data_IF_139545611229
#
_entry.id   IF_139545611229
#
_cell.length_a   1.000
_cell.length_b   1.000
_cell.length_c   1.000
_cell.angle_alpha   90.00
_cell.angle_beta   90.00
_cell.angle_gamma   90.00
#
_symmetry.space_group_name_H-M   'P 1'
#
loop_
_entity.id
_entity.type
_entity.pdbx_description
1 polymer ?
#
# COMPACT_ATOMS: atom_id res chain seq x y z
N UNK A 1 -40.23 5.08 41.55
CA UNK A 1 -39.79 3.89 40.99
C UNK A 1 -39.10 4.67 39.50
N UNK A 2 -39.67 5.73 39.12
CA UNK A 2 -39.60 6.61 37.72
C UNK A 2 -37.69 7.22 38.01
N UNK A 3 -37.49 7.28 38.75
CA UNK A 3 -35.65 8.13 38.81
C UNK A 3 -35.07 6.96 38.29
N UNK A 4 -34.99 5.64 38.58
CA UNK A 4 -33.78 5.09 38.12
C UNK A 4 -34.50 4.49 36.73
N UNK A 5 -35.55 4.85 35.91
CA UNK A 5 -36.01 4.35 34.58
C UNK A 5 -34.81 5.54 33.55
N UNK A 6 -35.09 6.66 33.82
CA UNK A 6 -34.19 7.59 33.44
C UNK A 6 -32.61 7.85 33.45
N UNK A 7 -32.42 7.11 34.80
CA UNK A 7 -30.44 6.76 34.51
C UNK A 7 -30.23 5.72 33.64
N UNK A 8 -31.07 4.81 33.79
CA UNK A 8 -31.07 3.56 32.57
C UNK A 8 -30.89 4.27 31.19
N UNK A 9 -31.65 5.49 30.91
CA UNK A 9 -32.12 5.68 29.63
C UNK A 9 -30.61 6.79 29.34
N UNK A 10 -30.70 7.25 30.65
CA UNK A 10 -29.31 8.26 30.43
C UNK A 10 -28.11 7.15 29.82
N UNK A 11 -27.61 6.24 30.52
CA UNK A 11 -26.50 5.09 30.29
C UNK A 11 -26.98 4.73 29.34
N UNK A 12 -28.11 3.96 28.63
CA UNK A 12 -27.90 3.26 27.24
C UNK A 12 -27.90 4.78 26.31
N UNK A 13 -28.22 5.73 26.26
CA UNK A 13 -27.70 7.03 25.44
C UNK A 13 -26.02 7.17 25.57
N UNK A 14 -25.83 7.29 26.45
CA UNK A 14 -24.38 7.61 26.63
C UNK A 14 -23.36 6.34 26.16
N UNK A 15 -23.81 5.17 25.82
CA UNK A 15 -23.05 4.15 25.62
C UNK A 15 -23.24 4.09 24.14
N UNK A 16 -24.42 4.90 23.28
CA UNK A 16 -24.07 4.90 21.70
C UNK A 16 -23.13 5.85 21.31
N UNK A 17 -23.30 6.80 22.01
CA UNK A 17 -22.39 8.05 21.49
C UNK A 17 -20.61 7.79 21.11
N UNK A 18 -20.31 6.41 21.48
CA UNK A 18 -18.61 6.10 21.07
C UNK A 18 -18.74 5.67 19.47
N UNK A 19 -19.10 5.40 18.79
CA UNK A 19 -19.12 5.51 17.26
C UNK A 19 -17.58 6.46 17.05
N UNK A 20 -16.79 5.24 17.64
CA UNK A 20 -15.30 6.01 16.87
C UNK A 20 -15.58 5.79 15.48
N UNK A 21 -15.43 7.09 15.00
CA UNK A 21 -15.10 7.19 13.74
C UNK A 21 -13.55 6.48 13.23
N UNK A 22 -13.47 5.74 12.53
CA UNK A 22 -12.43 4.77 12.34
C UNK A 22 -11.65 5.78 11.77
N UNK A 23 -10.24 6.63 12.15
CA UNK A 23 -9.59 7.11 11.15
C UNK A 23 -8.96 6.28 10.38
N UNK A 24 -8.94 6.39 9.17
CA UNK A 24 -8.36 5.79 7.77
C UNK A 24 -6.63 5.26 7.96
N UNK A 25 -6.44 3.84 7.58
CA UNK A 25 -5.23 4.06 7.99
C UNK A 25 -4.08 4.66 6.87
N UNK A 26 -2.85 5.26 6.62
CA UNK A 26 -2.55 5.62 6.13
C UNK A 26 -1.23 4.89 5.39
N UNK A 27 -1.75 4.51 3.91
CA UNK A 27 -0.85 3.59 3.40
C UNK A 27 0.12 4.38 2.12
N UNK A 28 1.22 3.86 2.21
CA UNK A 28 2.16 4.19 0.95
C UNK A 28 2.85 3.47 0.32
N UNK A 29 2.72 3.38 -0.94
CA UNK A 29 2.85 2.63 -1.74
C UNK A 29 4.16 2.93 -2.80
N UNK A 30 5.13 1.77 -2.38
CA UNK A 30 6.22 2.13 -3.65
C UNK A 30 6.26 1.09 -4.42
N UNK A 31 6.28 1.80 -5.85
CA UNK A 31 5.95 1.22 -7.64
C UNK A 31 7.59 1.36 -8.22
N UNK A 32 7.88 0.05 -7.85
CA UNK A 32 8.83 -0.61 -8.73
C UNK A 32 8.43 -1.05 -10.35
N UNK A 33 7.21 -0.91 -11.03
CA UNK A 33 7.03 -1.16 -12.22
C UNK A 33 6.21 -2.27 -12.40
N UNK A 34 6.65 -3.44 -12.94
CA UNK A 34 6.01 -4.65 -13.40
C UNK A 34 4.87 -4.75 -14.33
N UNK A 35 3.91 -5.60 -14.15
CA UNK A 35 2.90 -5.80 -15.26
C UNK A 35 1.57 -4.82 -14.82
N UNK A 36 1.58 -4.73 -13.42
CA UNK A 36 0.26 -3.43 -13.13
C UNK A 36 0.87 -2.10 -13.45
N UNK A 37 2.16 -1.88 -14.11
CA UNK A 37 2.24 -0.74 -14.27
C UNK A 37 2.86 -0.80 -16.12
N UNK A 38 2.08 -2.26 -16.53
CA UNK A 38 2.38 -2.31 -18.47
C UNK A 38 1.56 -1.46 -19.14
N UNK A 39 2.06 -1.01 -20.19
CA UNK A 39 1.31 -0.49 -21.52
C UNK A 39 1.63 -1.27 -22.70
N UNK A 40 0.02 -1.43 -23.30
CA UNK A 40 0.25 -2.30 -24.82
C UNK A 40 -0.77 -1.04 -25.19
N UNK A 41 -0.31 -1.69 -26.68
CA UNK A 41 -1.36 -0.76 -27.86
C UNK A 41 -2.96 -1.03 -27.84
N UNK A 42 -3.24 -2.32 -27.37
CA UNK A 42 -4.64 -3.14 -27.38
C UNK A 42 -4.22 -3.87 -26.23
N UNK A 43 -5.62 -4.50 -25.88
CA UNK A 43 -5.77 -6.24 -24.58
C UNK A 43 -5.40 -7.09 -25.18
N UNK A 44 -5.05 -7.22 -26.78
CA UNK A 44 -5.11 -8.26 -27.27
C UNK A 44 -3.72 -7.75 -28.01
N UNK A 45 -3.21 -6.53 -27.88
CA UNK A 45 -1.63 -6.36 -28.89
C UNK A 45 -0.17 -7.20 -28.22
N UNK A 46 0.37 -7.85 -29.16
CA UNK A 46 1.63 -8.18 -28.50
C UNK A 46 3.01 -7.08 -27.94
N UNK A 47 2.76 -6.34 -28.46
CA UNK A 47 3.29 -4.93 -27.98
C UNK A 47 3.22 -4.33 -26.49
N UNK A 48 2.96 -5.20 -25.41
CA UNK A 48 3.00 -4.98 -23.85
C UNK A 48 4.93 -4.84 -23.37
N UNK A 49 5.13 -3.86 -23.03
CA UNK A 49 5.83 -2.85 -22.04
C UNK A 49 5.72 -2.91 -20.83
N UNK A 50 5.95 -3.74 -19.61
CA UNK A 50 5.94 -3.48 -18.26
C UNK A 50 6.84 -2.54 -17.58
N UNK A 51 6.11 -1.87 -16.59
CA UNK A 51 6.76 -0.59 -15.72
C UNK A 51 6.32 0.51 -16.47
N UNK A 52 5.86 0.59 -17.33
CA UNK A 52 5.39 2.68 -18.02
C UNK A 52 4.59 3.20 -17.33
N UNK A 53 3.61 2.43 -16.65
CA UNK A 53 2.47 3.27 -15.87
C UNK A 53 3.25 4.10 -14.75
N UNK A 54 3.13 5.35 -14.44
CA UNK A 54 3.51 6.11 -13.31
C UNK A 54 2.47 5.63 -11.89
N UNK A 55 2.65 5.82 -11.03
CA UNK A 55 2.12 5.34 -9.81
C UNK A 55 0.68 6.01 -9.68
N UNK A 56 1.13 7.35 -9.90
CA UNK A 56 0.08 8.51 -10.00
C UNK A 56 -1.36 7.98 -10.85
N UNK A 57 -0.68 7.82 -11.84
CA UNK A 57 -1.83 7.03 -12.74
C UNK A 57 -2.67 5.87 -12.24
N UNK A 58 -2.18 5.17 -11.72
CA UNK A 58 -2.27 3.72 -10.92
C UNK A 58 -3.34 4.16 -10.16
N UNK A 59 -2.55 5.01 -9.25
CA UNK A 59 -3.95 5.44 -7.73
C UNK A 59 -4.70 6.29 -8.45
N UNK A 60 -5.08 6.54 -9.23
CA UNK A 60 -6.27 7.88 -10.30
C UNK A 60 -7.22 6.57 -10.48
N UNK A 61 -6.49 5.88 -11.12
CA UNK A 61 -7.57 4.25 -12.02
C UNK A 61 -8.62 3.68 -10.55
N UNK A 62 -8.06 3.92 -9.56
CA UNK A 62 -8.73 3.18 -8.57
C UNK A 62 -9.35 4.11 -7.00
N UNK A 63 -10.66 5.03 -7.64
CA UNK A 63 -10.64 6.31 -6.60
C UNK A 63 -11.08 5.44 -5.23
N UNK A 64 -12.14 4.36 -5.54
CA UNK A 64 -12.48 3.52 -4.36
C UNK A 64 -11.60 3.56 -3.35
N UNK A 65 -10.23 2.99 -3.66
CA UNK A 65 -9.64 2.91 -2.29
C UNK A 65 -9.09 4.15 -1.28
N UNK A 66 -9.80 5.10 -1.35
CA UNK A 66 -9.27 6.61 -0.54
C UNK A 66 -10.90 6.38 0.40
N UNK A 67 -11.74 5.67 0.43
CA UNK A 67 -12.53 5.35 1.11
C UNK A 67 -12.32 4.73 2.24
N UNK A 68 -11.44 3.50 2.13
CA UNK A 68 -10.38 2.81 2.91
C UNK A 68 -9.40 2.87 3.36
N UNK A 69 -8.55 3.92 3.11
CA UNK A 69 -7.24 4.13 3.28
C UNK A 69 -6.81 5.76 2.69
N UNK A 70 -6.19 6.31 3.26
CA UNK A 70 -5.30 7.19 2.71
C UNK A 70 -3.90 6.61 2.40
N UNK A 71 -3.92 7.19 0.91
CA UNK A 71 -3.10 6.62 0.08
C UNK A 71 -2.19 7.69 -0.70
N UNK A 72 -0.99 7.42 -0.54
CA UNK A 72 0.14 8.35 -1.07
C UNK A 72 0.82 7.14 -1.83
N UNK A 73 1.85 7.55 -2.41
CA UNK A 73 2.88 6.73 -3.14
C UNK A 73 3.88 7.20 -3.67
N UNK A 74 5.26 6.67 -4.28
CA UNK A 74 6.09 6.89 -5.03
C UNK A 74 7.06 5.67 -5.84
N UNK A 75 7.38 6.42 -6.95
CA UNK A 75 7.70 5.60 -7.80
C UNK A 75 9.22 5.78 -7.65
N UNK A 76 9.86 4.13 -7.48
CA UNK A 76 11.18 3.89 -6.91
C UNK A 76 11.78 3.42 -7.99
N UNK A 77 11.40 2.67 -9.29
CA UNK A 77 11.97 2.49 -10.83
C UNK A 77 10.28 1.86 -11.31
N UNK A 78 10.88 2.01 -12.48
CA UNK A 78 10.03 1.84 -14.09
C UNK A 78 10.22 0.75 -14.76
N UNK A 79 10.80 -0.32 -14.59
CA UNK A 79 11.22 -1.64 -14.80
C UNK A 79 9.83 -3.02 -14.95
N UNK A 80 10.40 -3.52 -15.62
CA UNK A 80 10.37 -5.23 -15.88
C UNK A 80 10.73 -5.66 -14.35
N UNK A 81 10.62 -7.05 -13.85
CA UNK A 81 10.75 -7.45 -12.53
C UNK A 81 12.18 -8.44 -12.42
N UNK A 82 12.04 -8.82 -14.04
CA UNK A 82 13.51 -9.56 -14.74
C UNK A 82 14.63 -8.29 -14.62
N UNK A 83 14.26 -7.26 -14.52
CA UNK A 83 15.28 -6.26 -14.51
C UNK A 83 16.03 -5.70 -13.48
N UNK A 84 15.15 -6.01 -12.63
CA UNK A 84 16.25 -5.67 -10.72
C UNK A 84 17.25 -6.38 -10.97
N UNK A 85 17.63 -4.96 -10.00
CA UNK A 85 19.10 -5.35 -9.66
C UNK A 85 19.28 -4.90 -8.01
N UNK A 86 20.77 -5.02 -7.95
CA UNK A 86 21.12 -5.07 -5.66
C UNK A 86 20.89 -3.55 -5.67
N UNK A 87 20.53 -2.55 -6.79
CA UNK A 87 20.92 -1.05 -6.22
C UNK A 87 19.72 -0.47 -6.02
N UNK A 88 18.41 -1.31 -7.32
CA UNK A 88 16.77 -1.17 -6.51
C UNK A 88 16.61 -1.94 -5.38
N UNK A 89 16.81 -3.11 -4.92
CA UNK A 89 17.19 -3.49 -3.57
C UNK A 89 17.08 -2.60 -2.53
N UNK A 90 18.44 -2.47 -3.08
CA UNK A 90 18.98 -1.21 -1.36
C UNK A 90 18.39 0.08 -1.46
N UNK A 91 17.88 0.51 -2.60
CA UNK A 91 16.90 1.58 -3.04
C UNK A 91 15.83 1.28 -2.12
N UNK A 92 15.13 0.16 -2.66
CA UNK A 92 13.90 -0.21 -1.53
C UNK A 92 14.67 -0.06 -0.07
N UNK A 93 14.85 -1.27 0.32
CA UNK A 93 15.33 -0.87 1.58
C UNK A 93 15.87 0.41 2.54
N UNK A 94 16.51 1.43 1.26
CA UNK A 94 16.60 2.78 2.30
C UNK A 94 15.74 3.29 2.36
N UNK A 95 14.82 3.33 1.33
CA UNK A 95 13.36 3.77 1.49
C UNK A 95 12.11 3.38 2.43
N UNK A 96 12.08 2.08 2.47
CA UNK A 96 11.21 1.84 3.73
C UNK A 96 11.79 2.10 4.80
N UNK A 97 12.98 1.77 5.01
CA UNK A 97 13.45 2.10 6.84
C UNK A 97 13.28 3.35 7.20
N UNK A 98 13.33 4.46 5.58
CA UNK A 98 13.05 6.11 6.04
C UNK A 98 11.35 6.38 6.14
N UNK A 99 10.77 5.18 5.47
CA UNK A 99 9.30 5.54 5.66
C UNK A 99 8.88 4.98 7.41
N UNK A 100 9.26 3.83 7.18
CA UNK A 100 9.48 3.17 8.87
C UNK A 100 9.11 4.01 9.93
N UNK A 101 10.70 4.93 9.90
CA UNK A 101 10.52 6.03 11.31
C UNK A 101 10.17 6.97 11.30
N UNK A 102 8.72 6.95 10.50
CA UNK A 102 7.82 8.28 10.85
C UNK A 102 6.49 7.35 11.10
N UNK A 103 6.26 8.38 11.89
CA UNK A 103 4.61 7.56 13.20
C UNK A 103 3.26 8.06 11.85
N UNK A 104 2.93 8.56 10.86
CA UNK A 104 2.11 9.17 10.50
C UNK A 104 1.58 7.79 8.77
N UNK A 105 2.83 6.83 8.82
CA UNK A 105 2.50 5.58 7.94
C UNK A 105 2.29 4.17 8.76
N UNK A 106 0.84 3.86 8.79
CA UNK A 106 0.39 2.77 8.93
C UNK A 106 0.73 1.62 8.07
N UNK A 107 0.96 1.75 7.39
CA UNK A 107 1.81 0.32 6.23
C UNK A 107 2.10 1.14 4.98
N UNK A 108 3.26 -0.01 4.23
CA UNK A 108 3.74 0.08 3.47
C UNK A 108 2.75 -1.25 2.10
N UNK A 109 3.04 -0.86 1.01
CA UNK A 109 2.63 -1.89 -0.42
C UNK A 109 3.71 -1.64 -1.47
N UNK A 110 4.71 -2.67 -1.58
CA UNK A 110 4.86 -2.83 -2.72
C UNK A 110 4.30 -3.08 -3.79
N UNK A 111 4.33 -2.75 -5.33
CA UNK A 111 3.88 -3.48 -6.47
C UNK A 111 5.44 -3.72 -7.11
N UNK A 112 5.15 -4.73 -7.61
CA UNK A 112 6.00 -5.66 -8.19
C UNK A 112 5.22 -6.73 -9.21
N UNK A 113 6.40 -6.69 -10.26
CA UNK A 113 5.82 -7.58 -11.63
C UNK A 113 6.23 -9.33 -10.63
N UNK A 114 5.97 -10.11 -11.61
CA UNK A 114 5.94 -11.37 -10.77
C UNK A 114 7.15 -12.42 -11.12
N UNK A 115 8.29 -11.91 -12.17
CA UNK A 115 9.12 -12.63 -12.15
C UNK A 115 10.44 -12.64 -10.66
N UNK A 116 10.57 -11.70 -10.16
CA UNK A 116 11.20 -11.80 -9.12
C UNK A 116 10.96 -11.14 -7.66
N UNK A 117 9.46 -11.21 -7.64
CA UNK A 117 8.75 -10.99 -6.28
C UNK A 117 9.56 -12.00 -5.05
N UNK A 118 9.36 -12.48 -5.33
CA UNK A 118 9.82 -13.79 -4.34
C UNK A 118 11.10 -12.96 -3.71
N UNK A 119 12.40 -13.15 -4.59
CA UNK A 119 13.76 -12.80 -3.95
C UNK A 119 13.62 -11.28 -3.63
N UNK A 120 12.55 -10.19 -3.88
CA UNK A 120 12.62 -9.31 -3.37
C UNK A 120 11.92 -9.04 -2.04
N UNK A 121 11.38 -10.21 -1.90
CA UNK A 121 10.35 -9.97 -0.85
C UNK A 121 11.33 -10.48 0.32
N UNK A 122 12.10 -11.72 0.19
CA UNK A 122 13.05 -12.39 0.74
C UNK A 122 14.09 -11.32 1.71
N UNK A 123 14.67 -10.72 0.18
CA UNK A 123 15.53 -9.94 0.42
C UNK A 123 15.09 -8.50 1.17
N UNK A 124 14.20 -8.29 1.38
CA UNK A 124 13.60 -7.23 2.65
C UNK A 124 13.23 -7.69 3.07
N UNK A 125 12.57 -8.72 3.59
CA UNK A 125 12.36 -9.64 4.89
C UNK A 125 13.80 -10.03 5.69
N UNK A 126 14.70 -10.02 5.10
CA UNK A 126 16.22 -9.70 5.85
C UNK A 126 17.00 -8.94 6.18
N UNK A 127 16.31 -7.71 5.66
CA UNK A 127 17.17 -6.47 6.07
C UNK A 127 16.06 -4.93 6.62
N UNK A 128 14.76 -5.62 6.63
CA UNK A 128 14.07 -4.39 7.32
C UNK A 128 13.81 -4.76 8.33
N UNK A 129 13.87 -3.91 9.41
CA UNK A 129 13.31 -4.60 10.34
C UNK A 129 12.46 -3.63 11.04
N UNK A 130 10.93 -4.44 11.11
CA UNK A 130 9.79 -3.29 11.48
C UNK A 130 9.11 -4.02 12.08
N UNK A 131 7.88 -3.32 13.36
CA UNK A 131 6.86 -3.73 13.57
C UNK A 131 5.71 -3.46 12.94
N UNK A 132 5.79 -2.94 11.39
CA UNK A 132 4.75 -2.68 10.72
C UNK A 132 4.33 -3.33 9.78
N UNK A 133 2.96 -3.43 8.92
CA UNK A 133 2.86 -4.69 8.13
C UNK A 133 3.43 -4.11 6.45
N UNK A 134 4.43 -5.03 6.01
CA UNK A 134 4.79 -4.60 4.88
C UNK A 134 3.95 -5.98 3.99
N UNK A 135 3.48 -5.14 2.83
CA UNK A 135 2.49 -6.11 1.95
C UNK A 135 3.38 -5.98 0.50
N UNK A 136 3.38 -7.29 0.14
CA UNK A 136 4.30 -7.67 -1.38
C UNK A 136 2.56 -7.95 -1.98
N UNK A 137 2.79 -6.89 -2.89
CA UNK A 137 1.22 -6.96 -4.51
C UNK A 137 2.16 -7.17 -5.21
N UNK A 138 1.39 -8.28 -6.26
CA UNK A 138 1.94 -8.67 -7.54
C UNK A 138 0.40 -8.34 -8.23
N UNK A 139 0.01 -7.92 -9.17
CA UNK A 139 -0.88 -8.30 -10.06
C UNK A 139 -0.48 -8.31 -11.36
N UNK A 140 -0.81 -9.54 -11.55
CA UNK A 140 -1.12 -10.03 -13.08
C UNK A 140 -2.23 -9.44 -14.23
#
# INVERSE_FOLDING_TARGET
MFKNLSLLVALVLFSVATTFAQKLPNIHILATGGTIAGTGASSTGTNYTAGQVAIGTLLSAVPEIQKIANVTGEQIVKIGSQDMTDDVWLTLAKTINKLLARKDIDGIVITHGTDTMEETAYFLNLVVKSNISIFYYVVE
#
